data_IF_898618967711
#
_entry.id   IF_898618967711
#
_cell.length_a   1.000
_cell.length_b   1.000
_cell.length_c   1.000
_cell.angle_alpha   90.00
_cell.angle_beta   90.00
_cell.angle_gamma   90.00
#
_symmetry.space_group_name_H-M   'P 1'
#
loop_
_entity.id
_entity.type
_entity.pdbx_description
1 polymer ?
#
# COMPACT_ATOMS: atom_id res chain seq x y z
N UNK A 1 6.30 -21.57 3.47
CA UNK A 1 7.04 -22.62 3.56
C UNK A 1 7.70 -22.80 4.96
N UNK A 2 8.65 -23.60 5.39
CA UNK A 2 9.49 -23.54 6.22
C UNK A 2 10.61 -23.59 5.21
N UNK A 3 11.66 -22.72 6.03
CA UNK A 3 13.08 -22.74 5.66
C UNK A 3 14.22 -23.26 6.86
N UNK A 4 15.47 -23.39 6.12
CA UNK A 4 16.80 -23.16 6.72
C UNK A 4 17.67 -22.64 6.40
N UNK A 5 18.46 -21.71 6.31
CA UNK A 5 19.35 -20.28 5.96
C UNK A 5 19.84 -20.05 7.42
N UNK A 6 21.21 -19.59 6.94
CA UNK A 6 22.42 -18.63 7.78
C UNK A 6 22.25 -17.54 8.10
N UNK A 7 21.61 -17.22 9.53
CA UNK A 7 21.52 -16.16 10.08
C UNK A 7 22.35 -15.81 11.32
N UNK A 8 21.68 -14.80 12.06
CA UNK A 8 22.50 -14.10 13.61
C UNK A 8 21.58 -14.31 14.75
N UNK A 9 22.10 -15.36 15.43
CA UNK A 9 21.23 -15.20 16.86
C UNK A 9 21.49 -13.69 17.65
N UNK A 10 20.40 -13.51 18.58
CA UNK A 10 19.92 -12.25 19.39
C UNK A 10 21.24 -11.66 20.35
N UNK A 11 21.99 -13.45 20.48
CA UNK A 11 23.64 -12.38 21.05
C UNK A 11 25.07 -12.00 19.90
N UNK A 12 24.53 -11.71 18.51
CA UNK A 12 25.20 -11.27 17.53
C UNK A 12 25.99 -12.53 16.63
N UNK A 13 25.63 -14.26 17.10
CA UNK A 13 26.70 -15.59 16.89
C UNK A 13 26.08 -15.50 15.44
N UNK A 14 26.85 -16.10 14.69
CA UNK A 14 26.30 -16.52 13.42
C UNK A 14 25.18 -18.66 13.82
N UNK A 15 24.60 -18.57 13.56
CA UNK A 15 23.61 -19.78 13.20
C UNK A 15 22.71 -19.85 12.62
N UNK A 16 22.13 -21.27 12.28
CA UNK A 16 21.62 -21.85 11.13
C UNK A 16 20.02 -21.55 12.04
N UNK A 17 19.39 -20.67 11.14
CA UNK A 17 17.65 -20.51 11.41
C UNK A 17 16.53 -21.36 10.46
N UNK A 18 16.16 -21.40 11.28
CA UNK A 18 14.72 -22.55 11.10
C UNK A 18 13.09 -21.41 11.10
N UNK A 19 12.60 -21.69 10.28
CA UNK A 19 11.33 -20.88 9.91
C UNK A 19 10.11 -22.05 9.65
N UNK A 20 9.12 -21.69 10.57
CA UNK A 20 7.84 -22.51 10.17
C UNK A 20 7.02 -22.11 8.81
N UNK A 21 7.73 -20.72 8.01
CA UNK A 21 6.53 -19.78 7.52
C UNK A 21 5.38 -19.62 7.79
N UNK A 22 5.41 -18.09 7.07
CA UNK A 22 4.42 -17.40 7.31
C UNK A 22 3.91 -17.62 5.71
N UNK A 23 1.90 -17.73 7.07
CA UNK A 23 0.67 -17.81 5.85
C UNK A 23 0.25 -16.38 5.35
N UNK A 24 0.90 -15.18 6.66
CA UNK A 24 -0.14 -14.46 6.33
C UNK A 24 0.63 -12.83 5.26
N UNK A 25 0.90 -13.88 4.51
CA UNK A 25 1.68 -12.78 3.30
C UNK A 25 0.76 -12.24 2.12
N UNK A 26 0.74 -11.57 1.25
CA UNK A 26 0.08 -10.94 0.54
C UNK A 26 0.91 -9.79 -0.60
N UNK A 27 0.33 -10.21 -1.91
CA UNK A 27 1.44 -9.12 -2.82
C UNK A 27 0.83 -7.73 -2.73
N UNK A 28 1.83 -6.66 -2.85
CA UNK A 28 1.83 -5.43 -2.84
C UNK A 28 1.71 -4.60 -4.44
N UNK A 29 0.28 -3.90 -4.93
CA UNK A 29 0.53 -3.34 -6.09
C UNK A 29 1.70 -2.13 -5.93
N UNK A 30 2.48 -1.75 -6.61
CA UNK A 30 3.50 -0.54 -6.74
C UNK A 30 3.58 -0.09 -7.69
N UNK A 31 2.72 -0.17 -8.90
CA UNK A 31 3.19 -0.03 -10.21
C UNK A 31 4.73 -0.68 -11.02
N UNK A 32 5.35 -0.34 -12.33
CA UNK A 32 6.62 -0.46 -13.02
C UNK A 32 7.10 -0.17 -13.80
N UNK A 33 7.83 -1.16 -14.53
CA UNK A 33 8.33 -0.42 -15.83
C UNK A 33 7.21 -0.92 -16.95
N UNK A 34 6.05 -1.37 -16.69
CA UNK A 34 5.04 -1.50 -17.65
C UNK A 34 3.79 -0.24 -16.74
N UNK A 35 3.99 0.28 -16.25
CA UNK A 35 2.93 1.23 -15.85
C UNK A 35 2.94 1.11 -14.64
N UNK A 36 1.42 2.03 -14.23
CA UNK A 36 1.17 1.54 -13.15
C UNK A 36 0.10 0.09 -12.85
N UNK A 37 -0.31 -0.01 -12.02
CA UNK A 37 -1.32 -0.69 -11.74
C UNK A 37 -2.57 -1.11 -10.47
N UNK A 38 -2.96 -0.21 -10.50
CA UNK A 38 -4.04 -0.15 -9.69
C UNK A 38 -5.56 -0.02 -9.91
N UNK A 39 -5.53 0.12 -11.30
CA UNK A 39 -6.79 -0.03 -11.47
C UNK A 39 -7.33 -1.19 -11.84
N UNK A 40 -8.76 -1.06 -11.92
CA UNK A 40 -9.25 -2.09 -11.53
C UNK A 40 -9.01 -3.50 -12.75
N UNK A 41 -8.59 -3.39 -13.75
CA UNK A 41 -8.04 -4.43 -14.42
C UNK A 41 -6.85 -5.09 -14.11
N UNK A 42 -5.77 -4.41 -13.31
CA UNK A 42 -4.97 -4.93 -13.21
C UNK A 42 -5.56 -5.77 -11.43
N UNK A 43 -6.05 -4.75 -10.61
CA UNK A 43 -6.90 -5.93 -9.31
C UNK A 43 -7.12 -7.14 -10.37
N UNK A 44 -8.14 -6.77 -11.17
CA UNK A 44 -8.59 -8.73 -11.51
C UNK A 44 -7.79 -9.22 -12.57
N UNK A 45 -6.51 -8.96 -12.69
CA UNK A 45 -5.54 -9.80 -13.53
C UNK A 45 -4.82 -10.46 -12.03
N UNK A 46 -4.78 -9.50 -11.47
CA UNK A 46 -4.00 -9.84 -10.12
C UNK A 46 -4.92 -10.72 -9.10
N UNK A 47 -6.03 -10.97 -8.90
CA UNK A 47 -6.78 -11.66 -8.00
C UNK A 47 -6.68 -13.31 -8.93
N UNK A 48 -6.78 -12.66 -10.41
CA UNK A 48 -6.94 -14.07 -11.08
C UNK A 48 -5.67 -14.98 -11.16
N UNK A 49 -4.62 -14.45 -11.27
CA UNK A 49 -3.01 -14.49 -10.74
C UNK A 49 -3.12 -15.51 -9.86
N UNK A 50 -3.63 -14.83 -8.84
CA UNK A 50 -3.25 -15.85 -6.69
C UNK A 50 -4.01 -16.90 -7.12
N UNK A 51 -5.42 -16.61 -7.38
CA UNK A 51 -6.58 -17.58 -8.05
C UNK A 51 -5.71 -18.67 -8.45
N UNK A 52 -5.16 -18.72 -9.38
CA UNK A 52 -4.57 -19.74 -10.87
C UNK A 52 -3.29 -20.44 -9.34
N UNK A 53 -3.04 -20.12 -8.47
CA UNK A 53 -1.58 -20.31 -7.54
C UNK A 53 -2.24 -21.09 -6.67
N UNK A 54 -3.69 -21.12 -6.03
CA UNK A 54 -4.48 -21.35 -4.95
C UNK A 54 -3.49 -20.78 -3.69
N UNK A 55 -3.42 -19.55 -3.73
CA UNK A 55 -3.52 -18.22 -3.10
C UNK A 55 -4.72 -17.43 -3.06
N UNK A 56 -4.80 -16.92 -1.05
CA UNK A 56 -5.51 -16.06 -1.36
C UNK A 56 -5.85 -14.99 -2.18
N UNK A 57 -7.13 -14.32 -2.86
CA UNK A 57 -7.34 -13.79 -3.46
C UNK A 57 -6.96 -11.95 -3.22
N UNK A 58 -5.81 -11.57 -2.12
CA UNK A 58 -5.74 -10.66 -1.49
C UNK A 58 -4.48 -9.40 -1.91
N UNK A 59 -4.95 -8.63 -1.56
CA UNK A 59 -3.50 -7.29 -2.29
C UNK A 59 -3.49 -6.30 -1.67
N UNK A 60 -2.64 -5.67 -1.29
CA UNK A 60 -2.29 -3.79 -0.73
C UNK A 60 -2.41 -3.31 -1.76
N UNK A 61 -2.74 -2.06 -2.50
CA UNK A 61 -1.91 -1.11 -3.19
C UNK A 61 -1.04 -0.32 -2.65
N UNK A 62 -0.05 0.07 -3.58
CA UNK A 62 0.86 1.09 -2.91
C UNK A 62 0.26 2.18 -3.83
N UNK A 63 0.07 3.08 -3.10
CA UNK A 63 -0.54 4.86 -3.89
C UNK A 63 0.87 5.69 -4.05
N UNK A 64 2.10 5.46 -3.70
CA UNK A 64 3.29 6.27 -3.92
C UNK A 64 3.74 5.72 -5.46
N UNK A 65 5.33 5.39 -5.35
CA UNK A 65 6.28 4.81 -6.78
C UNK A 65 5.73 4.66 -7.74
N UNK A 66 5.66 4.14 -8.56
CA UNK A 66 5.30 3.48 -10.29
C UNK A 66 3.64 3.72 -10.08
N UNK A 67 3.29 3.61 -9.25
CA UNK A 67 1.32 4.03 -9.25
C UNK A 67 1.33 5.70 -9.21
N UNK A 68 2.06 6.23 -8.65
CA UNK A 68 1.61 7.91 -8.45
C UNK A 68 2.82 8.60 -9.58
N UNK A 69 3.45 7.63 -10.37
CA UNK A 69 4.38 8.05 -11.70
C UNK A 69 5.66 8.95 -11.05
N UNK A 70 6.16 8.12 -9.72
CA UNK A 70 7.20 9.38 -9.04
C UNK A 70 6.79 10.96 -8.49
N UNK A 71 5.51 11.11 -8.70
CA UNK A 71 5.23 12.43 -7.89
C UNK A 71 3.79 11.98 -7.06
N UNK A 72 4.32 12.93 -5.99
CA UNK A 72 3.66 12.69 -4.91
C UNK A 72 1.93 13.37 -4.99
N UNK A 73 2.12 14.52 -5.85
CA UNK A 73 0.54 14.80 -6.02
C UNK A 73 -0.05 13.49 -6.96
N UNK A 74 0.24 12.50 -7.11
CA UNK A 74 -0.78 11.59 -7.52
C UNK A 74 -1.21 10.37 -6.95
N UNK A 75 -0.51 10.74 -5.65
CA UNK A 75 -0.83 9.30 -4.51
C UNK A 75 -2.33 9.72 -3.86
N UNK A 76 -3.21 11.10 -4.40
CA UNK A 76 -4.66 10.99 -3.76
C UNK A 76 -5.50 10.77 -4.73
N UNK A 77 -4.55 10.89 -6.50
CA UNK A 77 -5.61 10.85 -7.80
C UNK A 77 -5.62 8.74 -7.37
N UNK A 78 -4.66 8.15 -6.85
CA UNK A 78 -4.55 6.46 -6.67
C UNK A 78 -5.75 5.96 -6.00
N UNK A 79 -5.65 6.92 -4.59
CA UNK A 79 -6.32 6.60 -3.76
C UNK A 79 -7.85 6.66 -3.64
N UNK A 80 -8.37 8.02 -4.25
CA UNK A 80 -9.64 7.80 -5.10
C UNK A 80 -9.96 6.80 -6.17
N UNK A 81 -9.26 6.28 -7.00
CA UNK A 81 -9.58 5.41 -7.79
C UNK A 81 -9.54 4.10 -7.05
N UNK A 82 -8.75 4.02 -5.88
CA UNK A 82 -9.06 2.50 -5.38
C UNK A 82 -10.29 2.87 -4.62
N UNK A 83 -10.58 3.68 -3.57
CA UNK A 83 -12.06 4.56 -3.24
C UNK A 83 -12.99 3.59 -3.91
N UNK A 84 -13.25 3.95 -5.54
CA UNK A 84 -14.44 4.09 -6.46
C UNK A 84 -14.20 2.34 -6.52
N UNK A 85 -13.27 2.00 -6.69
CA UNK A 85 -13.16 0.37 -6.49
C UNK A 85 -14.20 -0.48 -5.37
N UNK A 86 -13.43 -0.15 -4.29
CA UNK A 86 -14.34 -0.33 -2.48
C UNK A 86 -15.65 -0.21 -2.83
N UNK A 87 -15.92 1.23 -3.02
CA UNK A 87 -17.27 1.75 -3.37
C UNK A 87 -17.87 0.54 -4.13
N UNK A 88 -17.73 0.44 -5.38
CA UNK A 88 -18.44 -0.60 -6.40
C UNK A 88 -18.65 -2.11 -5.33
N UNK A 89 -17.57 -2.47 -4.79
CA UNK A 89 -17.81 -3.97 -4.09
C UNK A 89 -16.93 -4.79 -4.14
N UNK A 90 -15.52 -4.24 -4.20
CA UNK A 90 -13.99 -4.50 -4.80
C UNK A 90 -13.74 -5.28 -3.25
N UNK A 91 -13.67 -6.51 -2.93
CA UNK A 91 -12.95 -6.93 -1.39
C UNK A 91 -11.66 -7.64 -1.64
N UNK A 92 -10.36 -8.27 -2.54
CA UNK A 92 -9.80 -8.26 -2.77
C UNK A 92 -8.61 -7.50 -2.44
N UNK A 93 -9.23 -6.09 -2.32
CA UNK A 93 -8.20 -4.96 -1.40
C UNK A 93 -8.66 -4.75 -0.60
N UNK A 94 -7.00 -5.49 0.49
CA UNK A 94 -7.34 -5.69 2.07
C UNK A 94 -6.77 -4.52 2.46
N UNK A 95 -5.98 -3.55 1.66
CA UNK A 95 -4.98 -2.46 2.03
C UNK A 95 -4.65 -1.55 1.35
N UNK A 96 -3.99 -0.13 1.71
CA UNK A 96 -3.46 0.53 0.90
C UNK A 96 -2.01 1.42 1.87
N UNK A 97 -1.24 1.61 1.01
CA UNK A 97 -0.02 2.03 1.34
C UNK A 97 0.11 3.52 0.95
N UNK A 98 0.67 4.46 1.53
CA UNK A 98 0.61 5.74 1.50
C UNK A 98 2.13 6.51 2.12
N UNK A 99 2.54 7.28 1.21
CA UNK A 99 3.63 7.72 1.80
C UNK A 99 3.56 9.45 2.17
N UNK A 100 3.12 9.69 3.36
CA UNK A 100 2.65 11.14 3.45
C UNK A 100 3.77 11.41 5.00
N UNK A 101 3.26 12.92 5.09
CA UNK A 101 4.54 13.66 6.12
C UNK A 101 3.57 15.15 6.48
N UNK A 102 3.78 15.50 7.99
CA UNK A 102 3.42 17.09 8.13
C UNK A 102 3.60 17.47 7.09
N UNK A 103 4.42 18.00 6.09
CA UNK A 103 4.36 18.58 4.90
C UNK A 103 5.06 18.05 3.96
N UNK A 104 4.53 18.45 2.75
CA UNK A 104 4.50 17.35 1.49
C UNK A 104 5.94 18.00 1.01
N UNK A 105 6.21 17.12 -0.14
CA UNK A 105 7.62 17.14 -0.83
C UNK A 105 8.90 16.19 -0.59
N UNK A 106 9.83 16.65 -0.81
CA UNK A 106 10.95 16.17 -0.04
C UNK A 106 12.00 16.80 -0.16
N UNK A 107 13.60 17.12 0.39
CA UNK A 107 14.45 17.92 1.02
C UNK A 107 15.53 16.62 1.00
N UNK A 108 16.63 17.29 0.14
CA UNK A 108 18.06 16.61 0.20
C UNK A 108 18.84 17.14 1.69
N UNK A 109 19.21 16.44 2.19
CA UNK A 109 20.00 16.77 3.44
C UNK A 109 21.18 18.14 3.43
N UNK A 110 21.46 19.23 3.76
CA UNK A 110 21.92 20.63 3.67
C UNK A 110 23.55 20.28 3.79
N UNK A 111 24.02 21.40 3.46
CA UNK A 111 25.46 21.16 3.75
C UNK A 111 26.05 20.70 5.63
N UNK A 112 25.16 21.94 6.01
CA UNK A 112 24.96 22.50 7.63
C UNK A 112 24.38 21.06 8.19
N UNK A 113 24.39 20.08 7.64
CA UNK A 113 23.66 18.91 8.25
C UNK A 113 22.27 18.43 8.89
N UNK A 114 22.39 17.78 9.52
CA UNK A 114 20.54 17.78 10.24
C UNK A 114 20.05 19.25 10.66
N UNK A 115 20.91 19.93 10.65
CA UNK A 115 20.58 21.05 11.55
C UNK A 115 19.53 22.43 10.70
N UNK A 116 19.86 22.27 9.87
CA UNK A 116 19.43 22.75 8.27
C UNK A 116 18.06 21.91 7.94
N UNK A 117 17.73 20.88 8.71
CA UNK A 117 16.44 20.42 7.80
C UNK A 117 15.33 21.32 8.33
N UNK A 118 14.31 21.29 6.97
CA UNK A 118 13.21 21.97 7.31
C UNK A 118 12.50 21.11 8.17
N UNK A 119 12.00 21.13 9.26
CA UNK A 119 10.80 20.47 9.86
C UNK A 119 9.67 19.49 9.43
N UNK A 120 9.50 18.41 9.49
CA UNK A 120 8.51 17.61 9.03
C UNK A 120 8.11 17.63 7.33
N UNK A 121 9.40 17.18 6.44
CA UNK A 121 9.86 17.21 5.14
C UNK A 121 10.79 15.97 4.72
N UNK A 122 10.02 15.05 4.07
CA UNK A 122 10.35 13.81 4.30
C UNK A 122 12.23 13.94 3.49
N UNK A 123 13.30 13.57 3.67
CA UNK A 123 14.56 13.01 3.10
C UNK A 123 14.60 12.37 2.31
N UNK A 124 14.07 11.43 1.83
CA UNK A 124 13.63 10.54 0.86
C UNK A 124 12.94 10.76 -0.32
N UNK A 125 11.86 9.99 -0.42
CA UNK A 125 10.88 10.23 -1.17
C UNK A 125 9.29 11.38 -0.87
N UNK A 126 9.61 11.70 -1.81
CA UNK A 126 8.47 12.85 -2.03
C UNK A 126 7.16 12.85 -0.92
N UNK A 127 6.62 13.32 -0.24
CA UNK A 127 5.47 12.50 0.38
C UNK A 127 4.02 13.72 0.43
N UNK A 128 2.84 12.89 0.61
CA UNK A 128 1.65 14.49 0.41
C UNK A 128 1.76 14.52 2.14
N UNK A 129 1.20 16.26 1.96
CA UNK A 129 0.80 17.24 3.42
C UNK A 129 0.11 16.28 4.45
N UNK A 130 0.19 16.47 5.72
CA UNK A 130 -0.92 16.10 6.53
C UNK A 130 -2.58 15.99 6.11
N UNK A 131 -2.44 17.95 5.53
CA UNK A 131 -3.99 18.01 4.93
C UNK A 131 -4.53 17.21 3.95
N UNK A 132 -3.90 16.72 3.07
CA UNK A 132 -4.09 15.65 1.81
C UNK A 132 -4.30 14.40 2.47
N UNK A 133 -3.78 14.10 3.86
CA UNK A 133 -3.46 12.70 4.14
C UNK A 133 -5.08 12.69 4.81
N UNK A 134 -5.39 13.21 5.71
CA UNK A 134 -6.65 13.61 6.05
C UNK A 134 -7.98 13.43 4.81
N UNK A 135 -7.81 13.92 4.27
CA UNK A 135 -8.63 13.94 3.15
C UNK A 135 -8.62 12.60 2.39
N UNK A 136 -7.33 12.05 2.06
CA UNK A 136 -7.38 10.40 1.58
C UNK A 136 -8.04 9.72 2.46
N UNK A 137 -7.24 9.36 3.92
CA UNK A 137 -7.96 8.57 4.50
C UNK A 137 -9.27 8.69 5.37
N UNK A 138 -10.53 9.71 4.78
CA UNK A 138 -11.54 10.29 4.90
C UNK A 138 -12.44 9.64 3.77
N UNK A 139 -12.06 10.27 2.66
CA UNK A 139 -12.29 9.28 1.09
C UNK A 139 -12.48 7.36 1.40
N UNK A 140 -11.06 7.23 1.76
CA UNK A 140 -11.17 5.96 1.74
C UNK A 140 -12.09 5.20 2.90
N UNK A 141 -11.91 5.88 4.32
CA UNK A 141 -13.26 5.63 5.40
C UNK A 141 -14.26 5.47 4.95
N UNK A 142 -14.96 6.62 3.97
CA UNK A 142 -16.18 6.83 3.53
C UNK A 142 -16.14 5.50 2.16
N UNK A 143 -15.48 4.74 1.63
CA UNK A 143 -15.85 4.32 0.71
C UNK A 143 -15.56 2.83 0.94
N UNK A 144 -14.80 2.41 2.18
CA UNK A 144 -15.66 1.23 2.98
C UNK A 144 -16.27 1.26 3.71
N UNK A 145 -16.90 2.00 4.09
CA UNK A 145 -18.44 2.32 4.86
C UNK A 145 -19.47 2.06 3.74
N UNK A 146 -19.57 2.57 2.49
CA UNK A 146 -20.19 2.21 1.31
C UNK A 146 -20.36 0.57 0.86
N UNK A 147 -19.17 0.50 0.72
CA UNK A 147 -18.99 -1.53 0.99
C UNK A 147 -19.57 -1.86 1.42
N UNK A 148 -19.59 -1.33 3.10
CA UNK A 148 -20.11 -2.14 3.91
C UNK A 148 -21.53 -2.40 3.83
N UNK A 149 -22.29 -1.44 3.71
CA UNK A 149 -23.57 -1.27 3.69
C UNK A 149 -24.50 -1.92 2.36
N UNK A 150 -23.31 -2.05 1.10
CA UNK A 150 -23.94 -2.58 -0.13
C UNK A 150 -24.18 -4.35 0.10
N UNK A 151 -22.81 -4.88 0.97
CA UNK A 151 -22.98 -6.06 1.50
C UNK A 151 -24.07 -7.11 2.46
N UNK A 152 -24.27 -5.50 3.49
CA UNK A 152 -25.48 -6.06 4.23
C UNK A 152 -26.62 -6.10 3.76
N UNK A 153 -27.11 -5.15 2.41
CA UNK A 153 -28.31 -5.04 1.78
C UNK A 153 -28.59 -6.18 1.19
N UNK A 154 -27.27 -6.42 0.54
CA UNK A 154 -27.22 -8.21 0.11
C UNK A 154 -28.10 -9.40 0.55
N UNK A 155 -27.23 -9.63 1.98
CA UNK A 155 -27.28 -10.26 2.96
C UNK A 155 -29.02 -10.50 3.44
N UNK A 156 -29.52 -9.14 4.01
CA UNK A 156 -30.80 -9.24 4.11
C UNK A 156 -32.18 -9.34 3.00
N UNK A 157 -31.67 -9.61 1.70
CA UNK A 157 -32.48 -9.60 0.82
C UNK A 157 -32.55 -11.21 0.18
N UNK A 158 -32.02 -12.80 1.36
CA UNK A 158 -32.27 -13.34 0.81
C UNK A 158 -32.73 -14.20 2.18
#
# INVERSE_FOLDING_TARGET
AKHYFMGVTKQGLAAITKTTGNKDCFVILRGGTKGTNYDAENVKKCREALAKKNLPEVMMIDCSHGNSLKDHRNQPKVAKTISEQLRAGEDGIVGVMIESHLNEGNQKVPAEGPSGLKRGVSITDACISWETTVDVLKDLAEAVRVRRQAKKSTTNGQ
#
